data_IF_424707427869
#
_entry.id   IF_424707427869
#
_cell.length_a   1.000
_cell.length_b   1.000
_cell.length_c   1.000
_cell.angle_alpha   90.00
_cell.angle_beta   90.00
_cell.angle_gamma   90.00
#
_symmetry.space_group_name_H-M   'P 1'
#
loop_
_entity.id
_entity.type
_entity.pdbx_description
1 polymer ?
#
# COMPACT_ATOMS: atom_id res chain seq x y z
N UNK A 1 25.41 11.98 -20.55
CA UNK A 1 25.34 11.35 -19.09
C UNK A 1 24.49 10.86 -19.26
N UNK A 2 25.15 9.44 -18.66
CA UNK A 2 24.75 7.92 -18.24
C UNK A 2 23.32 8.25 -17.10
N UNK A 3 21.60 8.31 -17.34
CA UNK A 3 21.19 8.36 -16.25
C UNK A 3 20.62 6.82 -15.70
N UNK A 4 21.02 6.34 -14.38
CA UNK A 4 20.04 5.52 -13.86
C UNK A 4 21.90 4.26 -14.11
N UNK A 5 21.70 3.17 -12.91
CA UNK A 5 22.96 2.39 -12.29
C UNK A 5 22.42 1.29 -13.48
N UNK A 6 23.31 0.53 -14.32
CA UNK A 6 22.43 -0.63 -14.82
C UNK A 6 22.59 -2.00 -13.83
N UNK A 7 21.30 -2.31 -13.59
CA UNK A 7 21.63 -3.40 -12.53
C UNK A 7 22.52 -4.93 -12.88
N UNK A 8 23.32 -5.36 -12.65
CA UNK A 8 23.67 -7.02 -13.07
C UNK A 8 23.03 -7.81 -12.40
N UNK A 9 23.26 -9.08 -12.86
CA UNK A 9 22.82 -10.16 -12.31
C UNK A 9 23.59 -10.72 -11.02
N UNK A 10 24.68 -10.33 -10.89
CA UNK A 10 25.44 -10.14 -9.36
C UNK A 10 24.23 -9.08 -8.21
N UNK A 11 23.78 -8.40 -8.75
CA UNK A 11 23.18 -7.21 -8.11
C UNK A 11 21.62 -7.83 -8.16
N UNK A 12 20.72 -8.26 -8.79
CA UNK A 12 19.69 -9.09 -8.61
C UNK A 12 19.94 -10.30 -7.77
N UNK A 13 20.69 -11.14 -7.63
CA UNK A 13 21.10 -12.60 -6.63
C UNK A 13 20.81 -11.70 -5.26
N UNK A 14 21.86 -10.47 -5.37
CA UNK A 14 22.02 -9.37 -3.61
C UNK A 14 20.59 -9.08 -3.18
N UNK A 15 19.71 -8.73 -3.81
CA UNK A 15 18.76 -8.04 -4.09
C UNK A 15 17.55 -9.42 -3.54
N UNK A 16 17.70 -10.77 -4.17
CA UNK A 16 17.30 -11.63 -3.06
C UNK A 16 17.77 -12.31 -2.38
N UNK A 17 19.14 -12.29 -2.13
CA UNK A 17 19.45 -12.82 -0.89
C UNK A 17 18.74 -11.98 -0.01
N UNK A 18 18.72 -10.67 0.06
CA UNK A 18 18.23 -9.91 0.66
C UNK A 18 17.58 -9.92 1.27
N UNK A 19 16.36 -10.14 0.55
CA UNK A 19 14.99 -10.54 0.22
C UNK A 19 14.86 -11.36 1.36
N UNK A 20 15.17 -12.86 1.39
CA UNK A 20 15.41 -14.01 1.87
C UNK A 20 15.63 -14.25 3.30
N UNK A 21 16.93 -13.29 3.58
CA UNK A 21 17.77 -13.17 5.23
C UNK A 21 16.76 -12.31 5.72
N UNK A 22 15.68 -11.18 4.98
CA UNK A 22 14.91 -10.38 5.76
C UNK A 22 13.62 -11.69 6.44
N UNK A 23 13.41 -12.35 5.62
CA UNK A 23 12.38 -13.28 5.31
C UNK A 23 12.47 -14.32 6.48
N UNK A 24 13.59 -14.48 6.35
CA UNK A 24 14.18 -15.40 7.72
C UNK A 24 14.41 -15.23 9.00
N UNK A 25 15.17 -13.59 9.03
CA UNK A 25 14.84 -13.01 10.40
C UNK A 25 13.52 -12.93 10.85
N UNK A 26 12.48 -13.03 9.80
CA UNK A 26 11.07 -12.56 10.25
C UNK A 26 10.46 -13.69 10.86
N UNK A 27 10.94 -14.95 10.61
CA UNK A 27 10.62 -16.39 11.00
C UNK A 27 11.30 -16.76 12.67
N UNK A 28 12.63 -16.20 12.60
CA UNK A 28 13.27 -16.31 13.04
C UNK A 28 13.64 -15.67 14.57
N UNK A 29 12.28 -14.48 14.43
CA UNK A 29 11.53 -13.37 15.31
C UNK A 29 10.12 -14.23 15.79
N UNK A 30 9.69 -14.79 15.27
CA UNK A 30 8.52 -15.41 14.97
C UNK A 30 8.87 -16.62 15.90
N UNK A 31 9.51 -17.31 15.91
CA UNK A 31 10.02 -18.39 16.50
C UNK A 31 8.80 -19.46 16.57
N UNK A 32 8.28 -19.45 17.50
CA UNK A 32 7.09 -20.78 18.19
C UNK A 32 5.95 -19.60 17.94
N UNK A 33 5.84 -18.46 18.19
CA UNK A 33 4.34 -17.94 17.75
C UNK A 33 4.07 -17.82 16.40
N UNK A 34 2.64 -18.51 16.58
CA UNK A 34 1.79 -18.38 15.42
C UNK A 34 1.54 -16.90 14.62
N UNK A 35 2.36 -16.68 13.10
CA UNK A 35 1.81 -15.54 12.90
C UNK A 35 1.01 -15.68 11.91
N UNK A 36 -0.22 -15.11 11.95
CA UNK A 36 -1.47 -15.62 11.30
C UNK A 36 -1.39 -14.92 9.91
N UNK A 37 -0.77 -13.23 9.81
CA UNK A 37 -1.28 -12.71 8.51
C UNK A 37 0.48 -11.17 9.08
N UNK A 38 0.81 -11.15 7.68
CA UNK A 38 2.10 -10.50 7.67
C UNK A 38 1.83 -9.04 6.85
N UNK A 39 2.53 -7.95 7.04
CA UNK A 39 1.79 -7.02 5.73
C UNK A 39 3.38 -6.63 5.00
N UNK A 40 3.23 -6.65 4.05
CA UNK A 40 5.08 -6.33 3.71
C UNK A 40 4.12 -4.75 2.18
N UNK A 41 5.10 -4.03 2.49
CA UNK A 41 4.88 -2.71 1.61
C UNK A 41 6.20 -2.82 0.35
N UNK A 42 5.37 -2.70 -1.06
CA UNK A 42 6.15 -2.16 -2.30
C UNK A 42 6.16 -1.11 -3.21
N UNK A 43 6.73 -0.57 -3.58
CA UNK A 43 6.46 0.40 -4.77
C UNK A 43 5.58 -0.08 -5.45
N UNK A 44 4.61 0.26 -5.65
CA UNK A 44 3.88 0.06 -7.21
C UNK A 44 4.40 -0.15 -8.45
N UNK A 45 3.40 -0.85 -9.26
CA UNK A 45 3.91 -0.54 -10.74
C UNK A 45 3.93 0.98 -11.21
N UNK A 46 3.68 2.10 -11.17
CA UNK A 46 3.35 3.06 -11.78
C UNK A 46 4.45 3.75 -11.29
N UNK A 47 4.78 3.88 -9.91
CA UNK A 47 5.74 4.63 -9.26
C UNK A 47 7.44 3.91 -9.53
N UNK A 48 7.05 2.61 -9.97
CA UNK A 48 8.40 2.04 -10.34
C UNK A 48 8.63 2.14 -11.63
N UNK A 49 7.88 2.11 -12.88
CA UNK A 49 7.90 2.55 -14.26
C UNK A 49 8.47 4.44 -14.31
N UNK A 50 8.01 5.04 -13.16
CA UNK A 50 8.72 6.62 -12.96
C UNK A 50 9.81 6.86 -12.72
N UNK A 51 10.78 5.68 -11.58
CA UNK A 51 11.53 5.93 -11.40
C UNK A 51 12.68 4.72 -12.28
N UNK A 52 11.95 4.41 -13.31
CA UNK A 52 13.33 3.21 -14.21
C UNK A 52 13.87 4.34 -15.56
N UNK A 53 14.82 3.61 -16.10
CA UNK A 53 15.48 4.40 -17.25
C UNK A 53 15.23 2.69 -18.34
N UNK A 54 15.40 3.04 -19.78
CA UNK A 54 15.48 2.27 -20.65
C UNK A 54 16.78 2.42 -20.97
N UNK A 55 17.88 1.13 -21.67
CA UNK A 55 19.07 1.08 -21.59
C UNK A 55 19.80 2.77 -23.15
N UNK A 56 18.63 2.89 -23.92
CA UNK A 56 18.81 4.18 -24.43
C UNK A 56 18.94 5.33 -23.83
N UNK A 57 19.13 5.47 -22.27
CA UNK A 57 19.03 6.44 -21.57
C UNK A 57 17.47 7.59 -21.68
N UNK A 58 16.30 7.11 -22.15
CA UNK A 58 14.87 7.46 -21.80
C UNK A 58 14.31 6.85 -20.62
N UNK A 59 13.31 7.57 -20.28
CA UNK A 59 12.36 7.05 -18.98
C UNK A 59 11.71 6.07 -20.01
N UNK A 60 11.77 5.10 -18.85
CA UNK A 60 10.51 3.59 -19.42
C UNK A 60 8.68 4.55 -19.66
N UNK A 61 8.52 5.39 -19.07
CA UNK A 61 7.24 6.06 -18.94
C UNK A 61 6.95 6.19 -20.56
N UNK A 62 8.13 6.51 -21.36
CA UNK A 62 7.85 6.80 -22.50
C UNK A 62 7.40 5.88 -24.23
N UNK A 63 7.68 4.44 -23.45
CA UNK A 63 7.86 3.12 -24.23
C UNK A 63 6.49 2.42 -23.58
N UNK A 64 5.19 2.39 -24.21
CA UNK A 64 4.10 1.51 -23.97
C UNK A 64 4.69 -0.11 -23.49
N UNK A 65 5.46 -0.77 -24.51
CA UNK A 65 5.89 -2.03 -24.57
C UNK A 65 6.82 -2.08 -23.03
N UNK A 66 7.62 -1.10 -23.13
CA UNK A 66 8.32 -0.97 -21.56
C UNK A 66 7.00 -1.15 -20.06
N UNK A 67 6.06 -0.23 -20.37
CA UNK A 67 5.39 -0.17 -19.33
C UNK A 67 4.81 -1.58 -19.09
N UNK A 68 4.36 -1.81 -20.07
CA UNK A 68 3.80 -3.44 -19.95
C UNK A 68 4.51 -4.29 -19.40
N UNK A 69 6.07 -4.39 -19.89
CA UNK A 69 6.99 -5.84 -19.46
C UNK A 69 7.23 -5.38 -17.82
N UNK A 70 7.33 -4.16 -17.66
CA UNK A 70 7.40 -3.98 -16.25
C UNK A 70 6.03 -4.19 -15.35
N UNK A 71 4.86 -4.06 -15.35
CA UNK A 71 4.07 -4.61 -14.66
C UNK A 71 4.17 -6.28 -15.01
N UNK A 72 3.80 -6.53 -16.42
CA UNK A 72 4.50 -8.31 -15.89
C UNK A 72 5.25 -8.48 -15.10
N UNK A 73 6.53 -7.81 -14.98
CA UNK A 73 7.71 -8.24 -14.21
C UNK A 73 7.40 -8.05 -12.22
N UNK A 74 6.74 -6.73 -12.40
CA UNK A 74 6.26 -6.52 -11.23
C UNK A 74 5.32 -7.41 -10.50
N UNK A 75 4.50 -7.93 -11.29
CA UNK A 75 3.25 -9.28 -11.25
C UNK A 75 3.91 -10.63 -10.65
N UNK A 76 4.98 -11.07 -11.02
CA UNK A 76 6.05 -11.77 -10.99
C UNK A 76 6.89 -12.05 -10.07
N UNK A 77 7.06 -10.52 -9.66
CA UNK A 77 8.04 -10.15 -8.05
C UNK A 77 7.16 -10.44 -7.19
N UNK A 78 5.84 -9.64 -7.07
CA UNK A 78 5.14 -10.08 -6.14
C UNK A 78 4.32 -11.26 -5.54
N UNK A 79 4.30 -12.48 -6.65
CA UNK A 79 3.64 -13.71 -6.29
C UNK A 79 4.95 -14.44 -6.05
N UNK A 80 6.23 -14.06 -6.37
CA UNK A 80 6.86 -15.03 -5.97
C UNK A 80 7.25 -14.39 -4.48
N UNK A 81 7.22 -13.40 -3.70
CA UNK A 81 7.33 -12.89 -2.63
C UNK A 81 6.12 -13.36 -1.78
N UNK A 82 4.88 -13.27 -2.28
CA UNK A 82 4.10 -13.99 -1.80
C UNK A 82 3.93 -15.46 -1.32
N UNK A 83 4.63 -16.22 -1.99
CA UNK A 83 5.01 -17.75 -2.20
C UNK A 83 5.98 -17.78 -0.90
N UNK A 84 7.01 -17.28 -1.01
CA UNK A 84 8.15 -17.25 0.22
C UNK A 84 7.74 -16.88 1.37
N UNK A 85 6.71 -15.82 1.37
CA UNK A 85 6.47 -15.38 2.96
C UNK A 85 5.37 -16.84 3.34
N UNK A 86 4.37 -16.97 2.39
CA UNK A 86 3.31 -18.32 3.03
C UNK A 86 4.36 -19.55 3.35
N UNK A 87 5.65 -19.98 2.84
CA UNK A 87 6.53 -21.01 2.55
C UNK A 87 7.02 -21.14 3.94
N UNK A 88 7.75 -19.76 4.33
CA UNK A 88 8.73 -19.59 5.14
C UNK A 88 8.41 -19.35 6.81
N UNK A 89 7.09 -18.77 6.29
CA UNK A 89 6.41 -18.06 7.88
C UNK A 89 5.23 -18.88 7.99
N UNK A 90 4.55 -19.20 6.98
CA UNK A 90 3.47 -19.80 7.25
C UNK A 90 2.10 -18.82 7.40
N UNK A 91 2.43 -17.39 6.92
CA UNK A 91 1.50 -16.43 7.28
C UNK A 91 0.51 -16.06 5.78
N UNK A 92 -0.55 -15.46 6.00
CA UNK A 92 -1.05 -14.45 5.16
C UNK A 92 -0.58 -13.34 4.57
N UNK A 93 -0.11 -13.32 3.70
CA UNK A 93 0.50 -12.14 3.36
C UNK A 93 -0.45 -10.84 2.78
N UNK A 94 -0.20 -10.04 3.08
CA UNK A 94 -0.68 -8.98 2.43
C UNK A 94 -0.13 -7.26 1.90
N UNK A 95 -0.56 -7.13 0.55
CA UNK A 95 0.59 -6.31 -0.23
C UNK A 95 0.15 -5.19 0.01
N UNK A 96 0.98 -3.82 0.66
CA UNK A 96 0.60 -2.48 0.85
C UNK A 96 1.53 -1.98 -0.43
N UNK A 97 0.70 -1.59 -1.35
CA UNK A 97 1.19 -0.95 -3.05
C UNK A 97 1.29 0.79 -2.92
N UNK A 98 2.54 1.03 -3.17
CA UNK A 98 2.75 2.89 -2.61
C UNK A 98 2.58 3.15 -4.04
N UNK A 99 1.64 3.90 -4.56
CA UNK A 99 1.32 4.64 -5.80
C UNK A 99 1.02 6.06 -5.49
N UNK A 100 1.43 6.83 -4.36
CA UNK A 100 1.13 7.82 -3.87
C UNK A 100 1.85 8.89 -4.91
N UNK A 101 2.67 8.59 -5.66
CA UNK A 101 3.25 9.62 -6.82
C UNK A 101 2.26 9.74 -8.26
N UNK A 102 1.50 8.11 -8.53
CA UNK A 102 0.99 8.31 -9.51
C UNK A 102 0.34 9.18 -10.29
N UNK A 103 0.03 9.82 -9.63
CA UNK A 103 -0.78 11.31 -10.19
C UNK A 103 -0.26 11.85 -11.17
N UNK A 104 1.34 11.90 -10.70
CA UNK A 104 2.55 13.11 -11.64
C UNK A 104 2.90 12.20 -13.03
N UNK A 105 2.31 10.58 -13.25
CA UNK A 105 2.45 10.33 -14.32
C UNK A 105 1.12 10.38 -15.19
N UNK A 106 0.00 11.04 -14.91
CA UNK A 106 -1.65 10.86 -15.27
C UNK A 106 -1.22 12.57 -15.58
N UNK A 107 -0.54 13.23 -14.69
CA UNK A 107 -0.58 15.10 -15.01
C UNK A 107 0.75 15.11 -15.96
N UNK A 108 1.04 14.52 -16.71
CA UNK A 108 2.54 14.81 -17.09
C UNK A 108 3.29 15.58 -16.63
N UNK A 109 3.76 15.12 -15.32
CA UNK A 109 4.84 16.24 -14.99
C UNK A 109 6.05 15.10 -14.01
N UNK A 110 6.17 14.25 -15.23
CA UNK A 110 7.39 13.12 -14.99
C UNK A 110 8.48 13.64 -15.66
N UNK A 111 9.60 14.14 -15.12
CA UNK A 111 10.92 15.12 -15.87
C UNK A 111 11.37 13.81 -17.06
N UNK A 112 11.70 14.32 -18.34
CA UNK A 112 12.16 13.99 -19.63
C UNK A 112 13.37 13.32 -18.91
N UNK A 113 14.54 12.45 -19.72
CA UNK A 113 15.52 12.44 -19.49
C UNK A 113 16.85 13.57 -18.87
N UNK A 114 16.03 13.91 -20.13
CA UNK A 114 17.28 15.10 -19.98
C UNK A 114 16.95 16.56 -19.00
N UNK A 115 15.59 16.06 -18.40
CA UNK A 115 14.97 16.85 -17.43
C UNK A 115 14.78 18.30 -17.85
N UNK A 116 15.11 19.09 -18.94
CA UNK A 116 14.33 20.12 -19.64
C UNK A 116 13.07 20.09 -20.07
N UNK A 117 12.56 19.03 -20.08
CA UNK A 117 10.54 19.19 -20.23
C UNK A 117 10.28 17.90 -19.52
N UNK A 118 8.99 17.75 -19.69
CA UNK A 118 8.16 16.55 -19.13
C UNK A 118 8.05 15.53 -20.25
N UNK A 119 7.59 13.95 -19.35
CA UNK A 119 7.33 13.30 -20.24
C UNK A 119 5.31 13.24 -20.17
N UNK A 120 5.09 12.76 -21.23
CA UNK A 120 3.61 12.83 -21.62
C UNK A 120 3.02 12.17 -20.66
N UNK A 121 1.34 13.00 -20.41
CA UNK A 121 0.48 12.35 -19.62
C UNK A 121 0.43 10.88 -19.42
N UNK A 122 0.00 9.98 -18.99
CA UNK A 122 -0.59 8.46 -18.88
C UNK A 122 -2.05 8.70 -18.64
N UNK A 123 -2.74 7.73 -19.51
CA UNK A 123 -4.14 7.67 -19.44
C UNK A 123 -4.06 7.19 -18.10
N UNK A 124 -5.54 7.60 -17.43
CA UNK A 124 -6.07 6.80 -15.93
C UNK A 124 -6.42 5.44 -16.45
N UNK A 125 -7.07 4.94 -17.00
CA UNK A 125 -7.57 3.57 -17.42
C UNK A 125 -6.25 2.49 -17.55
N UNK A 126 -5.10 3.46 -18.22
CA UNK A 126 -3.92 2.73 -18.31
C UNK A 126 -3.18 2.50 -17.35
N UNK A 127 -3.32 3.25 -16.09
CA UNK A 127 -3.01 3.45 -14.81
C UNK A 127 -3.56 2.43 -13.84
N UNK A 128 -5.06 2.25 -14.23
CA UNK A 128 -6.13 1.07 -13.64
C UNK A 128 -5.88 0.00 -14.29
N UNK A 129 -5.28 -0.72 -15.13
CA UNK A 129 -4.98 -1.83 -15.80
C UNK A 129 -3.47 -2.07 -15.04
N UNK A 130 -2.56 -1.31 -14.89
CA UNK A 130 -1.29 -1.77 -14.16
C UNK A 130 -1.98 -2.16 -12.58
N UNK A 131 -2.97 -1.68 -12.09
CA UNK A 131 -3.41 -1.78 -10.54
C UNK A 131 -4.24 -3.16 -10.39
N UNK A 132 -5.14 -3.19 -11.64
CA UNK A 132 -5.95 -4.66 -11.72
C UNK A 132 -4.97 -5.40 -11.73
N UNK A 133 -4.17 -5.65 -12.65
CA UNK A 133 -2.48 -6.23 -12.21
C UNK A 133 -1.95 -6.90 -11.27
N UNK A 134 -1.92 -5.65 -10.96
CA UNK A 134 -1.47 -5.73 -8.66
C UNK A 134 -2.52 -6.80 -8.12
N UNK A 135 -3.70 -6.12 -8.19
CA UNK A 135 -4.49 -6.59 -6.95
C UNK A 135 -5.23 -8.48 -7.64
N UNK A 136 -4.81 -8.67 -8.63
CA UNK A 136 -5.07 -10.06 -9.05
C UNK A 136 -4.21 -10.54 -8.92
N UNK A 137 -3.64 -10.41 -7.63
CA UNK A 137 -2.20 -11.73 -6.46
C UNK A 137 -3.16 -12.40 -5.82
N UNK A 138 -2.28 -13.62 -5.68
CA UNK A 138 -3.32 -14.29 -4.35
C UNK A 138 -2.71 -13.96 -2.74
N UNK A 139 -3.40 -12.45 -3.01
CA UNK A 139 -3.10 -12.20 -1.32
C UNK A 139 -3.81 -10.72 -1.40
N UNK A 140 -4.15 -10.34 0.02
CA UNK A 140 -4.55 -8.85 0.02
C UNK A 140 -3.86 -7.98 -0.42
N UNK A 141 -3.98 -7.28 -1.24
CA UNK A 141 -3.60 -6.56 -1.86
C UNK A 141 -4.31 -4.58 -1.95
N UNK A 142 -3.67 -3.88 -0.94
CA UNK A 142 -4.30 -2.15 -0.67
C UNK A 142 -3.11 -1.29 -1.75
N UNK A 143 -3.92 -0.77 -2.28
CA UNK A 143 -2.97 0.79 -3.05
C UNK A 143 -3.48 1.70 -2.58
N UNK A 144 -2.20 2.09 -2.12
CA UNK A 144 -2.11 3.60 -1.36
C UNK A 144 -1.81 5.03 -2.18
N UNK A 145 -2.73 5.81 -2.61
CA UNK A 145 -2.49 6.39 -3.77
C UNK A 145 -2.45 8.07 -3.28
N UNK A 146 -2.72 9.11 -4.29
CA UNK A 146 -3.01 10.30 -4.08
C UNK A 146 -4.47 10.45 -3.88
N UNK A 147 -4.89 11.58 -3.16
CA UNK A 147 -6.69 12.04 -3.69
C UNK A 147 -7.16 11.67 -4.87
N UNK A 148 -6.12 12.66 -5.84
CA UNK A 148 -7.18 12.33 -7.29
C UNK A 148 -7.56 11.20 -7.91
N UNK A 149 -6.57 9.82 -7.31
CA UNK A 149 -6.84 9.04 -7.75
C UNK A 149 -7.33 7.61 -6.73
N UNK A 150 -7.58 8.06 -5.45
CA UNK A 150 -8.59 7.02 -4.78
C UNK A 150 -9.72 6.42 -5.38
N UNK A 151 -10.36 6.98 -6.25
CA UNK A 151 -11.39 6.77 -6.80
C UNK A 151 -11.16 5.50 -7.65
N UNK A 152 -10.27 5.70 -8.41
CA UNK A 152 -9.63 5.13 -9.27
C UNK A 152 -9.06 3.84 -8.91
N UNK A 153 -8.48 3.92 -7.92
CA UNK A 153 -8.00 2.94 -6.90
C UNK A 153 -9.29 2.13 -5.98
N UNK A 154 -10.11 2.50 -5.25
CA UNK A 154 -11.64 1.69 -5.37
C UNK A 154 -11.89 1.25 -6.05
N UNK A 155 -12.08 1.39 -7.21
CA UNK A 155 -12.83 0.58 -8.31
C UNK A 155 -12.28 -0.61 -9.04
N UNK A 156 -10.71 -0.49 -8.22
CA UNK A 156 -9.58 -1.79 -8.84
C UNK A 156 -10.08 -2.72 -7.47
N UNK A 157 -9.76 -2.23 -6.18
CA UNK A 157 -10.01 -3.13 -5.15
C UNK A 157 -9.51 -2.55 -4.06
N UNK A 158 -8.90 -3.01 -2.46
CA UNK A 158 -8.67 -2.52 -1.68
C UNK A 158 -8.00 -1.64 -1.96
N UNK A 159 -8.21 -0.63 -0.49
CA UNK A 159 -7.20 0.89 -0.64
C UNK A 159 -6.66 1.05 0.84
N UNK A 160 -5.72 1.80 0.47
CA UNK A 160 -4.82 2.02 1.84
C UNK A 160 -4.62 3.72 1.42
N UNK A 161 -5.56 4.35 2.52
CA UNK A 161 -5.49 6.15 2.36
C UNK A 161 -4.96 6.68 4.55
N UNK A 162 -4.64 8.00 4.06
CA UNK A 162 -4.94 8.94 5.70
C UNK A 162 -6.48 8.60 6.00
N UNK A 163 -6.46 8.70 7.26
CA UNK A 163 -7.75 8.58 8.24
C UNK A 163 -8.57 10.09 7.46
N UNK A 164 -9.34 9.70 6.58
CA UNK A 164 -10.20 11.12 6.31
C UNK A 164 -10.71 11.89 7.15
N UNK A 165 -10.11 13.41 7.14
CA UNK A 165 -10.60 14.31 8.01
C UNK A 165 -11.08 15.24 7.27
N UNK A 166 -12.19 16.29 8.15
CA UNK A 166 -12.74 17.53 7.81
C UNK A 166 -14.00 17.12 7.42
N UNK A 167 -15.29 18.17 6.73
CA UNK A 167 -16.42 18.05 6.27
C UNK A 167 -16.47 19.30 5.12
N UNK A 168 -15.88 18.32 4.08
CA UNK A 168 -15.75 19.04 2.61
C UNK A 168 -15.91 18.16 1.29
N UNK A 169 -16.56 18.58 -0.11
CA UNK A 169 -16.50 17.08 -0.92
C UNK A 169 -15.80 16.47 -0.72
N UNK A 170 -14.91 15.99 -1.13
CA UNK A 170 -13.71 15.52 -1.31
C UNK A 170 -13.94 14.82 -0.10
N UNK A 171 -13.64 14.85 1.55
CA UNK A 171 -14.05 13.76 2.61
C UNK A 171 -15.68 13.15 2.18
N UNK A 172 -16.02 13.55 2.00
CA UNK A 172 -17.55 13.12 1.37
C UNK A 172 -17.65 12.04 1.03
N UNK A 173 -17.36 12.31 -0.62
CA UNK A 173 -16.62 11.28 -1.30
C UNK A 173 -16.16 9.70 -0.95
N UNK A 174 -15.13 10.17 -0.26
CA UNK A 174 -13.86 9.72 0.40
C UNK A 174 -14.38 8.57 0.96
N UNK A 175 -15.32 8.98 1.84
CA UNK A 175 -16.33 8.07 3.02
C UNK A 175 -17.39 7.19 2.41
N UNK A 176 -18.20 7.61 1.16
CA UNK A 176 -18.75 7.20 0.02
C UNK A 176 -18.14 5.90 -0.55
N UNK A 177 -16.80 6.09 -0.86
CA UNK A 177 -15.90 5.16 -1.13
C UNK A 177 -15.84 3.89 -0.53
N UNK A 178 -15.20 4.09 0.84
CA UNK A 178 -14.92 3.42 1.64
C UNK A 178 -16.16 2.67 1.85
N UNK A 179 -17.41 3.39 2.16
CA UNK A 179 -18.47 2.47 2.72
C UNK A 179 -18.75 1.48 1.52
N UNK A 180 -18.94 1.68 0.10
CA UNK A 180 -18.84 0.68 -1.10
C UNK A 180 -18.03 -0.16 -0.81
N UNK A 181 -16.88 -0.18 -0.42
CA UNK A 181 -15.80 -1.10 -0.36
C UNK A 181 -16.42 -1.84 0.45
N UNK A 182 -16.35 -1.67 2.39
CA UNK A 182 -16.46 -2.29 3.13
C UNK A 182 -17.48 -2.86 2.83
N UNK A 183 -18.76 -2.74 2.52
CA UNK A 183 -19.94 -3.64 1.90
C UNK A 183 -19.69 -4.71 0.99
N UNK A 184 -19.17 -4.16 0.56
CA UNK A 184 -18.57 -5.27 -0.80
C UNK A 184 -17.63 -6.01 -0.09
N UNK A 185 -17.54 -6.04 1.52
CA UNK A 185 -15.75 -7.02 1.95
C UNK A 185 -14.65 -6.70 1.71
N UNK A 186 -14.52 -5.64 0.71
CA UNK A 186 -13.46 -4.86 0.52
C UNK A 186 -12.46 -4.43 1.27
N UNK A 187 -11.16 -4.73 1.87
CA UNK A 187 -10.74 -4.40 2.51
C UNK A 187 -10.09 -2.77 2.76
N UNK A 188 -10.23 -2.26 3.40
CA UNK A 188 -9.92 -0.73 3.77
C UNK A 188 -8.54 -0.59 4.96
N UNK A 189 -7.50 0.15 4.86
CA UNK A 189 -6.56 0.43 5.53
C UNK A 189 -6.65 2.11 5.78
N UNK A 190 -6.78 2.27 6.98
CA UNK A 190 -6.77 4.07 7.38
C UNK A 190 -5.26 4.08 8.44
N UNK A 191 -4.28 5.23 7.92
CA UNK A 191 -3.35 5.64 8.34
C UNK A 191 -4.00 6.07 9.72
N UNK A 192 -3.38 5.93 11.18
CA UNK A 192 -3.64 6.44 12.41
C UNK A 192 -2.60 7.14 12.72
N UNK A 193 -2.68 8.26 13.55
CA UNK A 193 -2.01 9.12 13.89
C UNK A 193 -1.61 8.87 15.75
N UNK A 194 -0.65 9.10 16.56
CA UNK A 194 -0.10 8.50 17.52
C UNK A 194 -1.16 9.91 18.65
N UNK A 195 -1.79 9.25 19.78
CA UNK A 195 -2.55 9.91 20.54
C UNK A 195 -2.12 9.02 21.77
N UNK A 196 -2.05 10.12 22.89
CA UNK A 196 -1.20 9.79 24.30
C UNK A 196 -2.59 8.98 25.00
N UNK A 197 -3.85 8.75 24.45
CA UNK A 197 -4.90 8.03 25.18
C UNK A 197 -5.53 7.71 23.99
N UNK A 198 -4.85 6.15 23.67
CA UNK A 198 -5.37 5.55 22.56
C UNK A 198 -6.96 4.94 22.57
N UNK A 199 -7.11 4.41 23.79
CA UNK A 199 -8.71 3.91 24.19
C UNK A 199 -9.93 4.78 23.63
N UNK A 200 -9.62 6.54 24.11
CA UNK A 200 -10.76 7.43 23.73
C UNK A 200 -10.33 7.81 22.26
N UNK A 201 -9.19 7.71 21.39
CA UNK A 201 -8.89 7.78 20.40
C UNK A 201 -9.59 6.34 19.41
N UNK A 202 -9.94 5.54 19.92
CA UNK A 202 -10.56 4.73 19.52
C UNK A 202 -11.99 4.94 19.24
N UNK A 203 -12.73 5.69 20.38
CA UNK A 203 -13.79 5.64 20.15
C UNK A 203 -14.64 6.71 19.33
N UNK A 204 -13.60 7.80 19.78
CA UNK A 204 -13.48 8.53 18.25
C UNK A 204 -13.63 8.80 16.98
N UNK A 205 -13.03 7.80 16.70
CA UNK A 205 -12.16 7.18 15.61
C UNK A 205 -13.85 5.98 14.91
N UNK A 206 -14.35 5.71 15.58
CA UNK A 206 -15.46 4.60 15.60
C UNK A 206 -16.90 5.36 15.28
N UNK A 207 -16.85 6.29 16.08
CA UNK A 207 -18.10 7.72 16.13
C UNK A 207 -18.23 8.11 15.03
N UNK A 208 -16.92 8.78 14.27
CA UNK A 208 -16.37 9.42 13.06
C UNK A 208 -17.03 8.68 12.17
N UNK A 209 -16.64 7.21 12.11
CA UNK A 209 -17.09 6.07 10.79
C UNK A 209 -18.46 6.32 10.96
N UNK A 210 -18.78 6.17 11.97
CA UNK A 210 -20.70 6.20 12.10
C UNK A 210 -21.43 7.33 11.94
N UNK A 211 -21.25 8.53 11.92
CA UNK A 211 -21.47 10.27 11.62
C UNK A 211 -21.12 9.88 10.14
N UNK A 212 -20.35 8.83 9.86
CA UNK A 212 -20.22 8.93 7.78
C UNK A 212 -21.28 8.14 7.73
N UNK A 213 -22.23 7.42 8.28
CA UNK A 213 -23.27 6.62 7.74
C UNK A 213 -22.67 5.73 7.33
N UNK A 214 -21.30 5.41 7.89
CA UNK A 214 -20.78 3.53 7.06
C UNK A 214 -21.40 2.73 8.18
N UNK A 215 -21.85 1.34 7.85
CA UNK A 215 -22.76 0.43 8.88
C UNK A 215 -21.10 -0.21 9.35
N UNK A 216 -22.02 0.10 10.84
CA UNK A 216 -21.08 -0.94 12.37
C UNK A 216 -20.19 -2.21 11.53
N UNK A 217 -21.37 -2.74 10.62
CA UNK A 217 -21.02 -4.42 10.44
C UNK A 217 -19.08 -4.06 9.13
N UNK A 218 -19.55 -3.50 8.21
CA UNK A 218 -17.61 -3.27 7.92
C UNK A 218 -16.84 -2.83 8.50
N UNK A 219 -17.00 -2.32 9.77
CA UNK A 219 -15.81 -2.22 10.46
C UNK A 219 -14.71 -3.64 10.15
N UNK A 220 -15.43 -4.62 10.10
CA UNK A 220 -14.61 -6.19 9.90
C UNK A 220 -13.42 -5.83 8.94
N UNK A 221 -13.71 -5.34 7.75
CA UNK A 221 -13.17 -5.24 6.71
C UNK A 221 -12.35 -3.48 7.26
N UNK A 222 -12.13 -3.18 8.46
CA UNK A 222 -11.40 -1.52 8.62
C UNK A 222 -9.68 -2.02 8.98
N UNK A 223 -8.98 -1.56 8.73
CA UNK A 223 -7.34 -1.97 9.21
C UNK A 223 -6.92 -0.68 9.33
N UNK A 224 -6.34 -0.10 11.29
CA UNK A 224 -5.79 0.58 11.36
C UNK A 224 -4.26 0.23 11.10
N UNK A 225 -4.08 1.06 10.08
CA UNK A 225 -2.28 1.04 9.81
C UNK A 225 -1.25 2.56 10.36
N UNK A 226 -0.14 2.08 11.32
CA UNK A 226 0.93 2.49 11.51
C UNK A 226 2.26 2.62 10.98
N UNK A 227 2.07 3.95 10.12
CA UNK A 227 3.90 3.53 9.90
C UNK A 227 4.97 4.21 10.78
N UNK A 228 5.13 3.22 11.22
CA UNK A 228 6.69 3.56 12.54
C UNK A 228 7.87 3.94 12.47
N UNK A 229 7.94 5.12 12.22
CA UNK A 229 9.19 6.05 12.11
C UNK A 229 9.83 6.86 12.43
N UNK A 230 9.48 6.62 14.07
CA UNK A 230 10.16 7.03 15.77
C UNK A 230 11.16 5.93 16.09
N UNK A 231 12.53 5.82 16.39
CA UNK A 231 13.67 5.06 16.11
C UNK A 231 13.54 4.44 17.62
N UNK A 232 12.75 5.48 18.35
CA UNK A 232 12.39 4.62 20.00
C UNK A 232 10.99 3.85 19.77
N UNK A 233 10.59 4.36 19.11
CA UNK A 233 8.75 3.38 18.90
C UNK A 233 9.34 2.30 18.35
N UNK A 234 10.40 2.01 17.19
CA UNK A 234 11.13 0.62 17.18
C UNK A 234 11.61 -0.38 17.82
N UNK A 235 12.77 0.38 18.86
CA UNK A 235 13.39 -0.55 19.77
C UNK A 235 13.05 -1.00 20.76
N UNK A 236 11.78 -0.24 21.63
CA UNK A 236 11.18 -0.20 22.49
C UNK A 236 9.08 -1.05 22.38
N UNK A 237 9.34 -1.37 21.00
CA UNK A 237 8.18 -2.01 20.59
C UNK A 237 6.23 -1.06 21.23
N UNK A 238 6.97 0.13 21.10
CA UNK A 238 5.54 1.04 21.93
C UNK A 238 4.46 1.10 21.51
N UNK A 239 5.14 1.43 19.95
CA UNK A 239 4.59 1.98 18.78
C UNK A 239 3.42 1.04 18.61
N UNK A 240 3.83 -0.44 18.39
CA UNK A 240 2.71 -1.84 18.16
C UNK A 240 1.93 -2.01 19.26
N UNK A 241 2.64 -1.80 20.70
CA UNK A 241 1.28 -2.34 21.95
C UNK A 241 0.84 -0.97 21.69
N UNK A 242 0.73 0.12 21.59
CA UNK A 242 -0.12 1.12 21.46
C UNK A 242 -1.25 0.96 20.24
N UNK A 243 -0.65 0.61 19.09
CA UNK A 243 -1.64 -0.04 18.05
C UNK A 243 -2.55 -0.97 18.57
N UNK A 244 -1.78 -2.13 19.21
CA UNK A 244 -2.81 -2.85 19.18
C UNK A 244 -4.01 -2.53 20.58
N UNK A 245 -3.57 -1.91 21.73
CA UNK A 245 -4.86 -0.95 22.59
C UNK A 245 -5.38 -0.43 21.83
N UNK A 246 -5.33 0.65 20.80
CA UNK A 246 -6.08 1.04 20.26
C UNK A 246 -7.04 0.10 19.17
N UNK A 247 -6.47 -0.55 18.90
CA UNK A 247 -7.07 -1.79 17.46
C UNK A 247 -8.21 -2.54 18.65
N UNK A 248 -7.62 -2.86 19.91
CA UNK A 248 -8.68 -4.45 20.89
C UNK A 248 -9.58 -3.18 21.54
N UNK A 249 -9.59 -1.56 21.91
CA UNK A 249 -10.59 -0.92 22.43
C UNK A 249 -11.48 -0.90 21.27
N UNK A 250 -11.51 -0.76 19.93
CA UNK A 250 -12.00 -0.38 19.11
C UNK A 250 -13.09 -1.11 18.54
N UNK A 251 -12.53 -2.66 18.67
CA UNK A 251 -13.42 -3.73 18.57
C UNK A 251 -14.13 -3.85 19.35
N UNK A 252 -13.36 -3.40 20.79
CA UNK A 252 -14.72 -4.17 21.84
C UNK A 252 -15.51 -2.89 22.21
N UNK A 253 -15.71 -1.48 21.54
CA UNK A 253 -16.45 -0.29 21.67
C UNK A 253 -17.28 -0.59 20.64
N UNK A 254 -17.15 -1.12 19.42
CA UNK A 254 -18.12 -2.04 18.32
C UNK A 254 -18.69 -2.24 18.46
N UNK A 255 -18.51 -3.60 19.19
CA UNK A 255 -19.27 -4.85 20.07
C UNK A 255 -20.08 -4.75 21.12
N UNK A 256 -20.45 -2.96 21.56
CA UNK A 256 -21.64 -2.66 22.18
C UNK A 256 -22.28 -2.07 21.64
N UNK A 257 -22.22 -1.59 20.32
CA UNK A 257 -23.15 -0.99 19.58
C UNK A 257 -24.42 -1.31 19.19
#
# INVERSE_FOLDING_TARGET
MQHGARISASDQLRAASHRDSAIQAMADVAADDAVPEVSVRLLGPVAFMMSGWLPSGQRILRDAGARDDIAGAWAEGAATLISRIRTVLGAAPTILVDERQAHLAVNGQVRTASGASFERSIDVSEIRSYWETAVAQEASVLVETSDELVETAADVGGIMLDWPQGRNRTTERTWERIDGLVQAGSPVALQVEHHDNPERYAEELVEQYLDWGVSHKGLEHVYFVRRFDRAGEVEAGSGLQWLRVLADHAAGYSATL
#
